data_IF_287138682129
#
_entry.id   IF_287138682129
#
_cell.length_a   1.000
_cell.length_b   1.000
_cell.length_c   1.000
_cell.angle_alpha   90.00
_cell.angle_beta   90.00
_cell.angle_gamma   90.00
#
_symmetry.space_group_name_H-M   'P 1'
#
loop_
_entity.id
_entity.type
_entity.pdbx_description
1 polymer ?
#
# COMPACT_ATOMS: atom_id res chain seq x y z
N UNK A 1 5.31 10.48 -16.93
CA UNK A 1 6.54 9.63 -16.80
C UNK A 1 5.88 7.56 -16.52
N UNK A 2 5.03 7.24 -15.75
CA UNK A 2 4.62 5.95 -15.46
C UNK A 2 4.03 5.39 -17.10
N UNK A 3 3.92 6.04 -17.89
CA UNK A 3 3.25 5.68 -18.93
C UNK A 3 4.45 5.48 -20.11
N UNK A 4 5.87 6.12 -19.91
CA UNK A 4 7.06 5.80 -20.47
C UNK A 4 7.83 4.84 -20.38
N UNK A 5 7.96 4.30 -18.96
CA UNK A 5 8.76 3.57 -18.51
C UNK A 5 8.14 2.42 -18.76
N UNK A 6 6.72 2.11 -18.56
CA UNK A 6 6.22 0.64 -18.68
C UNK A 6 4.70 1.06 -19.38
N UNK A 7 4.33 -0.62 -19.60
CA UNK A 7 3.04 -0.49 -20.24
C UNK A 7 2.45 -0.86 -18.92
N UNK A 8 1.19 -0.33 -18.94
CA UNK A 8 0.27 -0.44 -17.83
C UNK A 8 -0.75 -1.33 -18.17
N UNK A 9 -1.18 -2.09 -17.27
CA UNK A 9 -2.48 -3.22 -17.12
C UNK A 9 -3.28 -3.14 -15.79
N UNK A 10 -4.21 -2.89 -16.17
CA UNK A 10 -5.55 -3.32 -14.97
C UNK A 10 -6.67 -3.96 -14.50
N UNK A 11 -6.81 -4.83 -13.96
CA UNK A 11 -7.28 -5.45 -13.21
C UNK A 11 -8.28 -5.14 -12.72
N UNK A 12 -9.36 -5.29 -12.57
CA UNK A 12 -10.46 -5.00 -11.92
C UNK A 12 -10.88 -3.37 -11.29
N UNK A 13 -10.03 -2.70 -11.98
CA UNK A 13 -10.16 -1.10 -11.87
C UNK A 13 -11.34 -0.42 -11.15
N UNK A 14 -12.53 -0.97 -11.68
CA UNK A 14 -13.86 -0.01 -11.36
C UNK A 14 -14.31 -0.54 -10.21
N UNK A 15 -13.29 -1.41 -9.39
CA UNK A 15 -13.71 -1.50 -8.13
C UNK A 15 -13.39 -0.39 -7.51
N UNK A 16 -12.48 0.92 -8.08
CA UNK A 16 -12.48 1.98 -7.42
C UNK A 16 -13.43 2.71 -7.00
N UNK A 17 -14.21 3.05 -6.23
CA UNK A 17 -15.46 3.87 -6.24
C UNK A 17 -14.98 5.24 -6.56
N UNK A 18 -16.57 5.70 -7.68
CA UNK A 18 -16.19 6.77 -8.02
C UNK A 18 -16.29 7.79 -7.23
N UNK A 19 -16.96 7.63 -5.83
CA UNK A 19 -17.23 8.86 -5.29
C UNK A 19 -16.96 7.94 -3.99
N UNK A 20 -17.20 8.88 -2.75
CA UNK A 20 -16.60 8.23 -1.42
C UNK A 20 -15.38 7.86 -0.86
N UNK A 21 -15.44 6.93 0.24
CA UNK A 21 -13.55 6.82 0.73
C UNK A 21 -13.28 5.83 0.27
N UNK A 22 -11.99 5.33 0.61
CA UNK A 22 -11.77 4.05 -0.09
C UNK A 22 -10.35 3.87 0.66
N UNK A 23 -10.20 2.86 1.25
CA UNK A 23 -8.80 2.39 1.77
C UNK A 23 -8.14 1.00 0.82
N UNK A 24 -7.06 1.68 0.07
CA UNK A 24 -6.58 0.76 -0.85
C UNK A 24 -5.22 0.06 0.04
N UNK A 25 -5.43 -1.03 -0.09
CA UNK A 25 -4.19 -1.62 0.86
C UNK A 25 -3.11 -2.51 -0.17
N UNK A 26 -1.74 -1.97 -0.16
CA UNK A 26 -1.00 -2.84 -1.48
C UNK A 26 0.26 -3.17 -1.00
N UNK A 27 0.78 -3.76 -1.94
CA UNK A 27 2.30 -4.11 -1.67
C UNK A 27 3.19 -3.08 -2.37
N UNK A 28 4.54 -3.24 -1.80
CA UNK A 28 5.70 -2.51 -1.80
C UNK A 28 6.71 -2.98 -2.44
N UNK A 29 7.01 -2.99 -3.47
CA UNK A 29 8.40 -3.56 -4.09
C UNK A 29 9.01 -2.95 -5.24
N UNK A 30 8.68 -1.53 -5.04
CA UNK A 30 9.86 -0.21 -5.94
C UNK A 30 9.73 0.78 -5.90
N UNK A 31 10.69 2.34 -5.29
CA UNK A 31 10.49 2.85 -5.50
C UNK A 31 9.44 3.56 -6.62
N UNK A 32 8.92 3.09 -7.52
CA UNK A 32 8.38 3.89 -8.76
C UNK A 32 6.74 3.47 -8.05
N UNK A 33 6.51 2.66 -7.05
CA UNK A 33 4.99 2.10 -6.97
C UNK A 33 3.95 3.41 -6.71
N UNK A 34 4.35 4.29 -5.64
CA UNK A 34 4.05 5.33 -5.44
C UNK A 34 3.62 6.57 -6.48
N UNK A 35 4.20 6.04 -7.54
CA UNK A 35 4.03 6.99 -9.08
C UNK A 35 2.98 6.33 -10.26
N UNK A 36 3.41 4.70 -9.91
CA UNK A 36 2.07 4.48 -10.83
C UNK A 36 0.98 4.12 -10.00
N UNK A 37 0.60 3.93 -8.37
CA UNK A 37 -0.55 4.12 -8.32
C UNK A 37 -0.77 5.42 -8.24
N UNK A 38 -0.55 7.10 -7.72
CA UNK A 38 -0.95 7.90 -8.20
C UNK A 38 -1.12 7.91 -9.64
N UNK A 39 -1.31 7.76 -10.68
CA UNK A 39 -1.49 7.82 -12.04
C UNK A 39 -2.51 6.37 -12.12
N UNK A 40 -2.49 5.53 -11.34
CA UNK A 40 -3.75 4.52 -11.88
C UNK A 40 -5.03 5.04 -10.80
N UNK A 41 -4.77 5.67 -9.78
CA UNK A 41 -5.72 6.34 -8.85
C UNK A 41 -6.62 7.52 -9.86
N UNK A 42 -5.69 8.13 -9.99
CA UNK A 42 -6.12 9.60 -10.63
C UNK A 42 -6.66 8.87 -12.37
N UNK A 43 -6.35 8.06 -12.82
CA UNK A 43 -7.10 7.31 -14.15
C UNK A 43 -8.41 6.85 -13.87
N UNK A 44 -9.07 7.08 -12.67
CA UNK A 44 -10.24 6.64 -12.22
C UNK A 44 -10.75 7.73 -11.58
N UNK A 45 -10.31 9.00 -12.03
CA UNK A 45 -11.03 10.24 -11.66
C UNK A 45 -10.96 10.77 -9.63
N UNK A 46 -9.77 9.72 -9.40
CA UNK A 46 -9.73 10.24 -8.06
C UNK A 46 -8.76 10.79 -7.74
N UNK A 47 -8.57 11.50 -6.56
CA UNK A 47 -6.41 11.70 -6.02
C UNK A 47 -6.40 10.80 -4.97
N UNK A 48 -5.31 9.84 -5.08
CA UNK A 48 -4.96 9.33 -3.76
C UNK A 48 -4.07 10.15 -2.62
N UNK A 49 -4.26 9.56 -1.52
CA UNK A 49 -3.25 10.16 -0.07
C UNK A 49 -2.76 9.18 0.15
N UNK A 50 -1.39 9.29 0.07
CA UNK A 50 -0.76 8.33 0.59
C UNK A 50 0.12 8.37 1.87
N UNK A 51 0.73 7.54 2.66
CA UNK A 51 0.94 7.57 4.53
C UNK A 51 2.54 7.53 3.35
N UNK A 52 3.34 8.38 3.58
CA UNK A 52 4.81 8.79 3.06
C UNK A 52 5.44 9.64 4.20
N UNK A 53 6.82 8.57 4.10
CA UNK A 53 7.71 8.87 4.93
C UNK A 53 8.26 10.39 5.64
N UNK A 54 7.54 11.37 6.15
CA UNK A 54 7.89 12.54 6.70
C UNK A 54 9.32 13.41 6.72
N UNK A 55 10.18 12.38 6.44
CA UNK A 55 11.72 13.16 5.70
C UNK A 55 11.74 13.50 4.59
N UNK A 56 10.55 12.77 3.77
CA UNK A 56 10.71 13.26 2.35
C UNK A 56 10.06 14.68 2.11
N UNK A 57 9.33 15.28 2.93
CA UNK A 57 9.18 16.78 3.07
C UNK A 57 10.41 17.17 3.12
N UNK A 58 11.26 17.27 3.55
CA UNK A 58 12.68 18.15 3.96
C UNK A 58 13.65 17.89 2.44
N UNK A 59 12.89 17.26 0.88
CA UNK A 59 13.58 16.95 0.01
C UNK A 59 12.54 18.11 -1.07
N UNK A 60 13.29 19.24 -1.20
CA UNK A 60 12.82 20.55 -1.94
C UNK A 60 11.60 20.41 -3.09
N UNK A 61 11.97 19.76 -3.62
CA UNK A 61 11.19 19.78 -5.01
C UNK A 61 9.81 18.66 -4.58
N UNK A 62 10.31 17.64 -3.62
CA UNK A 62 9.67 16.29 -3.39
C UNK A 62 8.48 16.81 -2.13
N UNK A 63 9.11 17.45 -1.29
CA UNK A 63 8.26 18.37 -0.22
C UNK A 63 7.54 19.17 -0.68
N UNK A 64 7.59 20.06 -1.84
CA UNK A 64 6.13 20.85 -2.45
C UNK A 64 5.23 20.31 -3.16
N UNK A 65 5.90 18.73 -3.99
CA UNK A 65 4.69 18.03 -4.65
C UNK A 65 3.80 17.17 -3.54
N UNK A 66 4.21 16.59 -2.33
CA UNK A 66 3.63 16.15 -1.49
C UNK A 66 2.89 17.07 -0.83
N UNK A 67 3.34 18.34 0.04
CA UNK A 67 2.33 19.25 0.54
C UNK A 67 1.04 19.99 -0.83
N UNK A 68 1.72 20.02 -1.81
CA UNK A 68 0.19 20.29 -2.45
C UNK A 68 -0.52 19.32 -3.02
N UNK A 69 -0.81 18.12 -3.06
CA UNK A 69 -1.11 17.08 -3.25
C UNK A 69 -1.77 16.46 -2.08
N UNK A 70 -1.53 17.38 -0.44
CA UNK A 70 -2.08 17.08 0.84
C UNK A 70 -1.95 15.40 1.18
N UNK A 71 -0.39 14.98 0.93
CA UNK A 71 0.01 13.89 0.97
C UNK A 71 -0.03 13.79 2.78
N UNK A 72 0.04 12.21 3.50
CA UNK A 72 -0.38 12.09 4.77
C UNK A 72 1.56 11.75 5.46
N UNK A 73 1.97 12.63 5.86
CA UNK A 73 3.29 12.25 6.81
C UNK A 73 2.96 11.40 7.64
N UNK A 74 4.15 10.38 7.82
CA UNK A 74 4.23 9.30 8.89
C UNK A 74 5.78 9.51 9.43
N UNK A 75 5.70 9.64 10.74
CA UNK A 75 6.38 9.56 11.42
C UNK A 75 6.65 8.47 12.31
N UNK A 76 7.90 8.11 12.01
CA UNK A 76 8.19 6.42 12.70
C UNK A 76 8.73 6.80 13.77
N UNK A 77 8.95 5.69 14.72
CA UNK A 77 9.21 5.63 16.04
C UNK A 77 8.51 6.46 17.21
N UNK A 78 7.82 7.42 17.10
CA UNK A 78 7.67 7.89 18.10
C UNK A 78 6.26 8.25 18.08
N UNK A 79 5.04 8.78 19.55
CA UNK A 79 4.08 8.68 19.70
C UNK A 79 3.55 9.36 18.56
N UNK A 80 4.26 9.83 17.84
CA UNK A 80 3.90 10.74 16.27
C UNK A 80 3.43 9.49 15.29
N UNK A 81 3.57 8.40 15.44
CA UNK A 81 2.68 6.94 14.40
C UNK A 81 1.42 7.64 14.64
N UNK A 82 0.27 7.60 15.69
CA UNK A 82 -0.83 8.13 16.08
C UNK A 82 -1.65 8.78 15.22
N UNK A 83 -0.22 10.18 15.22
CA UNK A 83 -0.75 10.81 14.58
C UNK A 83 -1.34 11.15 12.57
N UNK A 84 -0.37 9.97 12.43
CA UNK A 84 -0.42 9.41 10.78
C UNK A 84 -1.47 8.48 10.45
N UNK A 85 -2.03 7.72 11.69
CA UNK A 85 -3.15 7.39 11.64
C UNK A 85 -4.06 7.95 11.72
N UNK A 86 -4.52 8.89 12.30
CA UNK A 86 -5.46 9.60 13.02
C UNK A 86 -5.53 10.55 11.39
N UNK A 87 -4.77 11.28 10.92
CA UNK A 87 -4.86 11.68 8.99
C UNK A 87 -5.19 11.51 8.67
N UNK A 88 -5.05 9.89 8.33
CA UNK A 88 -5.39 8.71 7.51
C UNK A 88 -6.81 8.58 7.57
N UNK A 89 -7.16 8.49 8.86
CA UNK A 89 -8.71 8.74 8.99
C UNK A 89 -9.43 9.57 8.87
N UNK A 90 -9.32 10.74 9.14
CA UNK A 90 -9.76 12.03 8.66
C UNK A 90 -9.90 12.21 7.42
N UNK A 91 -8.57 11.93 6.33
CA UNK A 91 -8.82 11.48 4.49
C UNK A 91 -9.96 10.44 4.68
N UNK A 92 -10.14 9.50 5.10
CA UNK A 92 -11.05 8.50 4.80
C UNK A 92 -12.51 8.95 5.06
N UNK A 93 -12.42 9.62 6.32
CA UNK A 93 -14.31 10.43 7.02
C UNK A 93 -14.22 11.66 5.67
N UNK A 94 -13.15 12.05 5.09
CA UNK A 94 -13.83 13.25 3.96
C UNK A 94 -13.88 12.70 2.85
N UNK A 95 -14.51 11.39 2.47
CA UNK A 95 -14.26 11.27 1.54
C UNK A 95 -13.41 10.72 0.64
N UNK A 96 -12.18 10.44 0.89
CA UNK A 96 -10.59 10.75 0.39
C UNK A 96 -10.33 9.05 -0.54
N UNK A 97 -9.74 8.72 -1.41
CA UNK A 97 -9.09 7.56 -1.16
C UNK A 97 -7.55 7.77 -0.31
N UNK A 98 -7.23 6.54 0.63
CA UNK A 98 -5.31 6.35 0.96
C UNK A 98 -5.52 5.26 0.48
N UNK A 99 -4.34 5.01 0.21
CA UNK A 99 -3.44 4.29 -0.50
C UNK A 99 -2.46 3.56 0.75
N UNK A 100 -2.27 2.96 2.01
CA UNK A 100 -1.52 2.51 2.44
C UNK A 100 -0.64 1.33 1.60
N UNK A 101 0.90 1.39 2.08
CA UNK A 101 1.77 0.30 2.49
C UNK A 101 1.99 -0.02 3.43
N UNK A 102 1.30 -1.49 4.17
CA UNK A 102 1.59 -1.73 5.49
C UNK A 102 3.11 -2.43 6.15
N UNK A 103 3.86 -2.45 4.68
CA UNK A 103 5.02 -3.21 4.94
C UNK A 103 5.95 -2.24 5.42
N UNK A 104 5.55 -0.43 5.26
CA UNK A 104 6.22 0.69 6.09
C UNK A 104 8.03 1.02 5.12
N UNK A 105 7.73 -0.20 3.86
CA UNK A 105 8.93 0.14 3.19
C UNK A 105 8.86 -0.77 1.79
N UNK A 106 9.63 -0.78 0.94
CA UNK A 106 9.87 -2.09 -0.06
C UNK A 106 9.82 -3.20 0.73
N UNK A 107 9.34 -4.28 0.08
CA UNK A 107 9.97 -5.25 0.66
C UNK A 107 10.72 -6.05 0.60
N UNK A 108 11.55 -6.82 1.60
CA UNK A 108 12.99 -7.27 1.68
C UNK A 108 13.23 -8.72 1.61
N UNK A 109 11.50 -9.55 1.01
CA UNK A 109 11.83 -10.43 0.63
C UNK A 109 12.35 -10.97 -0.73
N UNK A 110 13.52 -11.47 -0.90
CA UNK A 110 14.29 -11.77 -2.10
C UNK A 110 13.40 -11.71 -3.43
N UNK A 111 12.51 -12.59 -3.09
CA UNK A 111 11.48 -12.96 -4.80
C UNK A 111 10.30 -11.94 -5.17
N UNK A 112 10.39 -10.72 -3.70
CA UNK A 112 9.36 -9.30 -3.55
C UNK A 112 8.13 -9.71 -3.85
N UNK A 113 7.83 -10.66 -2.80
CA UNK A 113 6.38 -11.22 -1.88
C UNK A 113 6.33 -9.75 -0.96
N UNK A 114 4.96 -10.10 -0.78
CA UNK A 114 5.29 -9.09 1.02
C UNK A 114 5.81 -9.50 1.83
N UNK A 115 5.90 -8.52 2.46
CA UNK A 115 6.25 -9.24 3.96
C UNK A 115 5.65 -9.07 5.48
N UNK A 116 5.98 -9.51 6.55
CA UNK A 116 5.60 -8.54 7.66
C UNK A 116 4.86 -7.68 7.60
N UNK A 117 3.59 -7.16 8.08
CA UNK A 117 3.74 -5.88 8.15
C UNK A 117 2.64 -5.01 9.37
N UNK A 118 2.57 -3.78 9.30
CA UNK A 118 2.49 -2.98 10.93
C UNK A 118 0.71 -3.12 10.73
N UNK A 119 0.53 -3.43 11.84
CA UNK A 119 -1.07 -3.41 12.22
C UNK A 119 -1.49 -2.28 12.38
N UNK A 120 -1.16 -0.95 12.18
CA UNK A 120 -1.86 -0.12 11.47
C UNK A 120 -2.60 0.47 10.47
N UNK A 121 -2.44 -0.51 9.70
CA UNK A 121 -3.48 -0.72 8.03
C UNK A 121 -4.75 -1.52 8.87
N UNK A 122 -4.84 -2.38 9.71
CA UNK A 122 -6.09 -2.99 10.98
C UNK A 122 -6.80 -1.83 11.73
N UNK A 123 -5.86 -0.94 11.99
CA UNK A 123 -6.75 -0.03 12.90
C UNK A 123 -7.61 0.78 11.93
N UNK A 124 -7.00 1.29 11.04
CA UNK A 124 -7.32 1.59 9.66
C UNK A 124 -8.40 1.33 9.23
N UNK A 125 -8.21 0.15 8.87
CA UNK A 125 -9.99 -0.72 7.80
C UNK A 125 -10.75 -1.03 8.96
N UNK A 126 -10.69 -1.12 10.48
CA UNK A 126 -11.49 -1.55 11.35
C UNK A 126 -12.38 -0.20 11.49
N UNK A 127 -11.71 0.81 11.64
CA UNK A 127 -12.37 2.24 12.10
C UNK A 127 -12.98 3.24 10.73
N UNK A 128 -12.92 2.17 9.66
CA UNK A 128 -13.20 2.58 8.15
C UNK A 128 -14.70 2.24 7.77
N UNK A 129 -15.52 2.68 7.93
CA UNK A 129 -16.91 2.38 7.39
C UNK A 129 -17.13 1.86 5.45
N UNK A 130 -16.51 2.34 4.98
CA UNK A 130 -15.85 2.26 3.43
C UNK A 130 -15.31 1.30 3.20
N UNK A 131 -15.27 0.55 1.81
CA UNK A 131 -14.39 -0.38 1.19
C UNK A 131 -12.87 -0.25 1.58
N UNK A 132 -12.86 -1.63 2.13
CA UNK A 132 -11.01 -2.07 2.16
C UNK A 132 -10.98 -2.86 0.84
N UNK A 133 -10.06 -2.18 -0.15
CA UNK A 133 -9.86 -3.29 -1.34
C UNK A 133 -8.28 -3.33 -1.46
N UNK A 134 -7.88 -4.72 -1.57
CA UNK A 134 -6.72 -5.16 -1.62
C UNK A 134 -6.15 -4.88 -2.25
N UNK A 135 -5.33 -4.28 -2.96
CA UNK A 135 -4.57 -4.46 -4.45
C UNK A 135 -2.89 -5.00 -4.49
N UNK A 136 -3.01 -5.32 -5.85
CA UNK A 136 -1.44 -6.06 -6.03
C UNK A 136 -1.09 -5.38 -7.12
N UNK A 137 0.23 -5.08 -6.41
CA UNK A 137 1.37 -4.66 -7.84
C UNK A 137 2.18 -5.39 -8.52
N UNK A 138 2.79 -5.55 -9.79
CA UNK A 138 3.98 -6.09 -10.09
C UNK A 138 4.62 -5.82 -11.23
N UNK A 139 5.79 -5.91 -11.63
CA UNK A 139 6.87 -5.46 -12.65
C UNK A 139 7.45 -3.65 -12.63
N UNK A 140 7.05 -3.10 -11.44
CA UNK A 140 7.86 -2.38 -11.33
C UNK A 140 9.11 -2.16 -10.79
N UNK A 141 9.73 -2.92 -10.29
CA UNK A 141 10.79 -3.52 -9.33
C UNK A 141 11.71 -4.25 -10.92
N UNK A 142 10.95 -4.51 -11.61
CA UNK A 142 11.95 -5.09 -13.24
C UNK A 142 12.19 -3.97 -13.83
N UNK A 143 11.51 -2.71 -13.46
CA UNK A 143 12.01 -1.37 -14.05
C UNK A 143 13.39 -0.92 -12.94
N UNK A 144 13.08 -0.95 -11.90
CA UNK A 144 13.82 0.10 -10.99
C UNK A 144 14.19 -0.71 -9.36
N UNK A 145 14.93 -1.89 -9.60
CA UNK A 145 15.10 -2.69 -8.13
C UNK A 145 15.98 -1.35 -7.57
N UNK A 146 15.60 -1.06 -6.25
CA UNK A 146 15.57 -0.02 -5.07
C UNK A 146 17.21 -0.51 -4.31
N UNK A 147 17.06 -1.81 -4.27
CA UNK A 147 18.34 -2.46 -3.41
C UNK A 147 19.36 -2.84 -4.09
N UNK A 148 19.32 -3.21 -5.06
CA UNK A 148 20.42 -3.19 -6.02
C UNK A 148 20.66 -2.01 -7.06
N UNK A 149 20.25 -0.98 -6.98
CA UNK A 149 20.20 0.63 -7.68
C UNK A 149 19.94 -0.04 -9.25
N UNK A 150 19.42 -1.03 -9.32
CA UNK A 150 19.36 -1.29 -11.37
C UNK A 150 18.20 -0.91 -11.61
N UNK A 151 18.64 0.54 -12.90
CA UNK A 151 17.25 0.54 -13.98
C UNK A 151 17.33 -0.12 -15.11
N UNK A 152 16.42 -0.53 -15.60
CA UNK A 152 16.40 -1.06 -16.23
C UNK A 152 15.08 -1.12 -17.12
N UNK A 153 14.88 0.04 -18.04
CA UNK A 153 13.22 0.84 -18.50
C UNK A 153 12.99 -0.08 -19.97
N UNK A 154 14.37 -0.44 -20.69
CA UNK A 154 13.80 -1.36 -21.81
C UNK A 154 14.70 -2.85 -21.45
N UNK A 155 14.03 -3.71 -22.17
CA UNK A 155 12.52 -3.76 -22.71
C UNK A 155 11.67 -2.90 -22.07
N UNK A 156 10.46 -2.79 -22.71
CA UNK A 156 9.49 -2.16 -21.71
C UNK A 156 8.73 -3.34 -21.03
N UNK A 157 8.62 -2.87 -19.76
CA UNK A 157 8.42 -4.04 -18.93
C UNK A 157 6.64 -3.49 -18.98
N UNK A 158 5.38 -4.68 -18.36
CA UNK A 158 4.26 -4.55 -18.41
C UNK A 158 4.47 -4.40 -16.35
N UNK A 159 3.65 -3.05 -16.02
CA UNK A 159 2.95 -2.91 -14.39
C UNK A 159 1.82 -3.49 -14.98
N UNK A 160 1.82 -4.32 -13.95
CA UNK A 160 0.21 -4.90 -13.81
C UNK A 160 -0.38 -3.90 -12.08
N UNK A 161 -1.86 -4.10 -12.37
CA UNK A 161 -2.24 -3.60 -10.78
C UNK A 161 -3.54 -4.23 -10.74
N UNK A 162 -3.62 -4.85 -9.69
CA UNK A 162 -5.22 -5.97 -9.81
C UNK A 162 -5.65 -5.71 -8.63
N UNK A 163 -7.11 -5.46 -8.72
CA UNK A 163 -7.65 -5.00 -6.96
C UNK A 163 -8.74 -6.50 -7.56
N UNK A 164 -8.05 -6.73 -5.92
CA UNK A 164 -9.37 -7.62 -4.90
C UNK A 164 -10.55 -7.30 -4.85
N UNK A 165 -11.70 -8.20 -4.49
CA UNK A 165 -13.09 -7.64 -3.89
C UNK A 165 -12.94 -6.86 -2.71
N UNK A 166 -13.71 -5.72 -2.29
CA UNK A 166 -13.40 -5.26 -0.49
C UNK A 166 -13.86 -6.51 0.62
N UNK A 167 -12.92 -6.40 1.08
CA UNK A 167 -12.71 -7.10 2.59
C UNK A 167 -13.61 -6.96 3.39
N UNK A 168 -14.67 -7.83 3.53
CA UNK A 168 -15.59 -7.51 4.90
C UNK A 168 -15.13 -8.50 5.77
N UNK A 169 -15.31 -6.98 7.01
CA UNK A 169 -14.83 -6.95 8.07
C UNK A 169 -15.33 -6.40 9.67
N UNK A 170 -16.84 -7.28 9.10
CA UNK A 170 -17.90 -6.72 10.10
C UNK A 170 -17.54 -7.91 11.51
N UNK A 171 -17.08 -9.01 11.08
CA UNK A 171 -16.96 -9.92 12.07
C UNK A 171 -15.91 -9.74 13.00
N UNK A 172 -14.60 -8.94 12.49
CA UNK A 172 -13.81 -8.08 13.39
C UNK A 172 -14.32 -7.11 14.39
N UNK A 173 -15.31 -6.29 13.49
CA UNK A 173 -15.77 -5.08 14.33
C UNK A 173 -16.23 -5.18 15.45
N UNK A 174 -17.11 -5.74 15.22
CA UNK A 174 -17.79 -6.70 16.45
C UNK A 174 -17.06 -7.06 18.14
N UNK A 175 -15.78 -7.64 17.53
CA UNK A 175 -14.91 -7.96 18.73
C UNK A 175 -13.60 -6.87 19.56
N UNK A 176 -13.42 -7.27 20.57
CA UNK A 176 -12.80 -5.82 21.33
C UNK A 176 -11.67 -5.85 20.91
N UNK A 177 -10.94 -4.49 20.50
CA UNK A 177 -9.23 -4.42 19.77
C UNK A 177 -8.41 -4.97 20.72
N UNK A 178 -7.61 -5.83 19.87
CA UNK A 178 -6.60 -6.65 20.55
C UNK A 178 -5.51 -6.42 19.56
N UNK A 179 -4.34 -6.81 20.09
CA UNK A 179 -2.92 -6.90 19.60
C UNK A 179 -2.93 -8.02 18.36
N UNK A 180 -4.01 -9.25 18.89
CA UNK A 180 -4.07 -10.36 18.26
C UNK A 180 -4.90 -10.11 17.14
N UNK A 181 -6.27 -9.53 17.32
CA UNK A 181 -7.17 -9.00 16.38
C UNK A 181 -6.47 -8.35 15.45
N UNK A 182 -5.48 -7.37 16.09
CA UNK A 182 -4.88 -6.36 14.76
C UNK A 182 -4.15 -7.29 14.35
N UNK A 183 -3.32 -8.09 14.28
CA UNK A 183 -2.16 -8.88 13.60
C UNK A 183 -3.30 -9.87 13.06
N UNK A 184 -4.37 -10.73 13.22
CA UNK A 184 -5.20 -11.66 12.50
C UNK A 184 -6.04 -10.45 11.27
N UNK A 185 -6.34 -9.35 11.34
CA UNK A 185 -6.48 -8.32 10.15
C UNK A 185 -5.66 -8.29 9.43
N UNK A 186 -4.48 -7.92 9.76
CA UNK A 186 -3.19 -7.26 8.71
C UNK A 186 -2.97 -8.42 8.00
N UNK A 187 -3.30 -9.43 8.87
CA UNK A 187 -2.65 -10.41 7.84
C UNK A 187 -3.81 -11.19 6.91
N UNK A 188 -4.88 -10.51 7.32
CA UNK A 188 -6.18 -11.28 6.56
C UNK A 188 -5.65 -10.15 5.10
N UNK A 189 -5.82 -8.67 5.18
CA UNK A 189 -5.48 -8.18 4.54
C UNK A 189 -4.72 -8.54 3.42
N UNK A 190 -3.11 -8.58 4.16
CA UNK A 190 -2.12 -8.95 3.53
C UNK A 190 -1.85 -10.31 2.87
N UNK A 191 -2.25 -10.92 3.39
CA UNK A 191 -3.48 -12.49 2.56
C UNK A 191 -3.66 -11.99 1.17
N UNK A 192 -4.79 -11.18 1.14
CA UNK A 192 -5.79 -11.00 0.10
C UNK A 192 -4.82 -10.23 -1.13
N UNK A 193 -4.00 -9.42 -0.43
CA UNK A 193 -2.76 -8.87 -1.74
C UNK A 193 -2.01 -9.85 -2.33
N UNK A 194 -1.67 -10.65 -0.98
CA UNK A 194 -0.18 -11.91 -1.94
C UNK A 194 -1.04 -13.00 -2.76
N UNK A 195 -2.49 -13.21 -2.61
CA UNK A 195 -3.33 -14.18 -3.49
C UNK A 195 -2.84 -13.46 -5.23
N UNK A 196 -3.68 -11.86 -4.79
CA UNK A 196 -3.74 -11.12 -6.20
C UNK A 196 -2.19 -11.15 -6.66
N UNK A 197 -1.16 -11.01 -5.78
CA UNK A 197 0.20 -10.79 -6.46
C UNK A 197 0.75 -12.24 -7.24
N UNK A 198 -0.05 -13.92 -6.41
CA UNK A 198 0.51 -14.82 -7.13
C UNK A 198 -0.18 -15.41 -8.24
N UNK A 199 -1.54 -14.56 -8.50
CA UNK A 199 -2.28 -14.79 -10.01
C UNK A 199 -1.52 -13.68 -10.97
N UNK A 200 -1.01 -12.20 -10.37
CA UNK A 200 -0.47 -11.84 -11.45
C UNK A 200 1.18 -12.41 -11.67
N UNK A 201 1.52 -12.94 -11.19
CA UNK A 201 2.98 -13.53 -11.56
C UNK A 201 2.86 -15.07 -12.04
N UNK A 202 1.50 -15.19 -11.67
CA UNK A 202 1.54 -17.35 -12.44
C UNK A 202 2.25 -18.41 -11.45
N UNK A 203 2.34 -17.80 -10.33
CA UNK A 203 3.50 -18.69 -9.07
C UNK A 203 2.41 -18.82 -8.21
N UNK A 204 2.64 -19.32 -7.43
CA UNK A 204 2.40 -20.15 -5.76
C UNK A 204 2.31 -19.27 -5.17
N UNK A 205 1.64 -18.40 -4.22
CA UNK A 205 2.29 -17.75 -3.06
C UNK A 205 2.69 -18.55 -1.76
N UNK A 206 3.71 -17.99 -1.49
CA UNK A 206 4.80 -18.95 -0.15
C UNK A 206 3.90 -18.94 0.91
N UNK A 207 4.09 -19.57 1.37
CA UNK A 207 3.55 -19.98 3.18
C UNK A 207 4.01 -18.96 3.77
N UNK A 208 3.07 -18.13 5.11
CA UNK A 208 3.67 -17.29 5.78
C UNK A 208 4.10 -15.75 5.32
N UNK A 209 4.57 -15.18 5.94
CA UNK A 209 5.14 -13.90 5.62
C UNK A 209 6.76 -13.23 5.54
N UNK A 210 7.69 -12.75 4.74
CA UNK A 210 8.92 -12.93 5.10
C UNK A 210 9.14 -11.85 6.35
N UNK A 211 9.62 -12.33 7.67
CA UNK A 211 10.02 -11.42 8.63
C UNK A 211 11.40 -10.59 8.84
N UNK A 212 11.43 -9.40 8.36
CA UNK A 212 12.86 -8.46 8.54
C UNK A 212 13.03 -8.36 9.94
N UNK A 213 14.45 -7.86 10.25
CA UNK A 213 15.05 -7.90 11.74
C UNK A 213 14.33 -7.15 12.26
N UNK A 214 14.50 -6.33 11.21
CA UNK A 214 13.44 -4.84 12.13
C UNK A 214 12.12 -4.93 12.48
N UNK A 215 11.12 -5.96 11.80
CA UNK A 215 10.04 -6.20 12.08
C UNK A 215 9.58 -7.07 13.26
N UNK A 216 10.85 -7.49 14.11
CA UNK A 216 10.43 -8.03 15.44
C UNK A 216 11.05 -7.04 16.52
N UNK A 217 11.41 -5.61 16.13
CA UNK A 217 11.63 -4.68 17.19
C UNK A 217 10.55 -3.62 17.66
N UNK A 218 9.64 -3.83 16.50
CA UNK A 218 7.90 -3.53 17.18
C UNK A 218 7.13 -4.34 17.33
N UNK A 219 7.49 -5.53 17.86
CA UNK A 219 6.52 -6.58 18.70
C UNK A 219 6.87 -6.57 20.24
N UNK A 220 8.16 -6.13 20.91
CA UNK A 220 9.00 -6.35 22.13
C UNK A 220 8.18 -4.21 22.50
#
# INVERSE_FOLDING_TARGET
MAGVLGKRRTVHGERVPATGSALLVMNHVSHLDPCYDAVFVHSHGRVPHFLAKHSLWNVPVMGAILRGAKQIPVYRGTTDAQQSLRAAHEALANGQVVVIYPEGTITRDPDGWPMASRTGVARLALEHDGPVIPVARWGTREIYDGYHKKFRPLPRKTVETRLGEPVDLSAYREQPETIALLRDVTDLLMGEVKHLLADIRGEQAPEGFHTSANTKRDED
#
